data_IF_381267727434
#
_entry.id   IF_381267727434
#
_cell.length_a   1.000
_cell.length_b   1.000
_cell.length_c   1.000
_cell.angle_alpha   90.00
_cell.angle_beta   90.00
_cell.angle_gamma   90.00
#
_symmetry.space_group_name_H-M   'P 1'
#
loop_
_entity.id
_entity.type
_entity.pdbx_description
1 polymer ?
#
# COMPACT_ATOMS: atom_id res chain seq x y z
N UNK A 1 8.18 -21.81 0.96
CA UNK A 1 9.19 -20.79 0.32
C UNK A 1 8.65 -20.42 -0.57
N UNK A 2 7.43 -20.87 -0.77
CA UNK A 2 6.44 -20.14 -1.86
C UNK A 2 6.06 -18.85 -1.57
N UNK A 3 5.54 -18.32 -0.16
CA UNK A 3 5.04 -17.47 0.14
C UNK A 3 6.11 -16.03 -0.38
N UNK A 4 7.18 -16.56 0.02
CA UNK A 4 8.50 -14.79 -0.13
C UNK A 4 7.99 -14.65 -1.62
N UNK A 5 7.85 -15.25 -2.91
CA UNK A 5 7.51 -14.95 -4.01
C UNK A 5 6.57 -14.33 -4.40
N UNK A 6 5.71 -14.35 -3.52
CA UNK A 6 4.76 -13.24 -3.76
C UNK A 6 4.54 -12.09 -2.39
N UNK A 7 5.39 -12.18 -0.98
CA UNK A 7 5.26 -10.97 -0.15
C UNK A 7 6.20 -10.21 -0.70
N UNK A 8 7.53 -10.20 -1.41
CA UNK A 8 8.30 -9.76 -1.40
C UNK A 8 8.41 -8.73 -2.90
N UNK A 9 7.58 -9.02 -3.89
CA UNK A 9 7.15 -7.74 -4.77
C UNK A 9 6.34 -7.26 -4.35
N UNK A 10 5.43 -7.43 -3.41
CA UNK A 10 3.93 -6.80 -3.03
C UNK A 10 4.96 -6.05 -1.73
N UNK A 11 6.00 -6.33 -1.30
CA UNK A 11 6.56 -5.51 -0.38
C UNK A 11 7.25 -4.68 -0.86
N UNK A 12 7.85 -4.44 -2.14
CA UNK A 12 8.28 -3.53 -2.98
C UNK A 12 7.75 -2.36 -3.46
N UNK A 13 6.24 -2.95 -4.34
CA UNK A 13 5.73 -2.11 -4.41
C UNK A 13 4.62 -1.00 -3.45
N UNK A 14 4.49 -2.05 -2.10
CA UNK A 14 3.78 -1.50 -1.14
C UNK A 14 4.28 0.10 -0.65
N UNK A 15 5.68 0.16 -1.32
CA UNK A 15 6.29 1.89 -0.94
C UNK A 15 7.18 1.40 0.71
N UNK A 16 7.42 0.18 1.37
CA UNK A 16 8.43 -0.07 1.99
C UNK A 16 10.17 0.64 2.38
N UNK A 17 10.49 0.68 1.43
CA UNK A 17 11.55 1.14 1.02
C UNK A 17 12.18 2.41 0.14
N UNK A 18 11.18 2.67 -0.58
CA UNK A 18 10.94 4.00 -1.85
C UNK A 18 9.15 4.56 -1.41
N UNK A 19 9.41 6.18 -1.78
CA UNK A 19 8.12 6.50 -2.12
C UNK A 19 7.25 6.12 -3.87
N UNK A 20 6.06 6.00 -3.57
CA UNK A 20 5.38 5.61 -4.42
C UNK A 20 5.38 6.61 -5.93
N UNK A 21 6.03 8.02 -5.43
CA UNK A 21 6.02 8.85 -6.36
C UNK A 21 7.71 8.50 -7.58
N UNK A 22 8.37 7.91 -6.91
CA UNK A 22 9.76 7.11 -7.52
C UNK A 22 9.22 6.03 -8.64
N UNK A 23 8.24 5.45 -8.73
CA UNK A 23 8.12 4.33 -9.89
C UNK A 23 7.55 4.93 -11.04
N UNK A 24 7.39 4.14 -12.28
CA UNK A 24 7.02 4.40 -13.40
C UNK A 24 5.66 4.36 -13.34
N UNK A 25 4.96 4.98 -13.84
CA UNK A 25 3.94 5.25 -14.26
C UNK A 25 2.72 4.06 -13.88
N UNK A 26 3.23 2.82 -14.77
CA UNK A 26 2.23 1.59 -14.68
C UNK A 26 2.29 0.76 -13.44
N UNK A 27 3.58 1.28 -12.26
CA UNK A 27 4.21 0.25 -11.38
C UNK A 27 3.43 1.50 -9.86
N UNK A 28 3.75 2.50 -10.33
CA UNK A 28 2.55 3.38 -9.37
C UNK A 28 1.25 3.03 -9.48
N UNK A 29 0.62 2.55 -10.47
CA UNK A 29 -0.93 1.99 -10.69
C UNK A 29 -1.05 1.24 -9.79
N UNK A 30 -0.25 -0.13 -9.73
CA UNK A 30 -0.16 -1.56 -9.37
C UNK A 30 -0.09 -1.30 -7.50
N UNK A 31 0.48 -0.01 -7.33
CA UNK A 31 1.18 -0.03 -5.86
C UNK A 31 -0.46 0.18 -5.13
N UNK A 32 -1.47 1.29 -6.02
CA UNK A 32 -2.93 1.36 -5.04
C UNK A 32 -3.46 0.14 -5.33
N UNK A 33 -3.21 -0.50 -5.89
CA UNK A 33 -4.17 -1.86 -5.71
C UNK A 33 -3.60 -2.43 -4.74
N UNK A 34 -2.22 -2.33 -3.94
CA UNK A 34 -2.24 -3.49 -2.88
C UNK A 34 -2.27 -2.53 -1.25
N UNK A 35 -2.98 -3.16 -0.59
CA UNK A 35 -3.46 -2.62 0.57
C UNK A 35 -2.53 -2.67 1.36
N UNK A 36 -0.90 -2.97 1.17
CA UNK A 36 0.29 -2.84 1.91
C UNK A 36 0.71 -1.54 2.18
N UNK A 37 0.56 -0.98 0.57
CA UNK A 37 0.91 0.64 0.68
C UNK A 37 0.11 1.41 1.42
N UNK A 38 -1.12 1.23 1.58
CA UNK A 38 -1.75 2.31 2.55
C UNK A 38 -1.64 2.04 3.91
N UNK A 39 -1.05 0.83 4.37
CA UNK A 39 -0.82 0.19 5.52
C UNK A 39 0.53 1.16 5.94
N UNK A 40 1.57 0.94 4.87
CA UNK A 40 3.14 1.53 5.06
C UNK A 40 2.49 3.30 5.12
N UNK A 41 2.18 3.35 4.34
CA UNK A 41 1.76 5.18 4.02
C UNK A 41 1.07 5.84 5.49
N UNK A 42 0.51 5.11 5.80
CA UNK A 42 -0.40 5.43 7.61
C UNK A 42 0.97 5.88 8.33
N UNK A 43 1.73 4.45 8.52
CA UNK A 43 2.81 4.62 9.61
C UNK A 43 3.75 5.79 9.47
N UNK A 44 4.12 5.79 7.86
CA UNK A 44 4.77 7.11 7.47
C UNK A 44 4.65 8.54 7.90
N UNK A 45 3.02 8.36 7.67
CA UNK A 45 2.19 10.01 8.22
C UNK A 45 2.70 10.04 9.73
N UNK A 46 2.56 9.03 10.35
CA UNK A 46 2.35 9.03 12.05
C UNK A 46 3.97 9.43 12.66
N UNK A 47 5.09 8.77 12.07
CA UNK A 47 6.34 9.01 12.24
C UNK A 47 6.64 10.13 11.76
N UNK A 48 6.62 10.59 10.23
CA UNK A 48 7.43 11.50 9.44
C UNK A 48 6.62 12.96 9.45
N UNK A 49 5.44 12.78 9.77
CA UNK A 49 4.34 13.68 9.68
C UNK A 49 3.53 14.14 7.80
N UNK A 50 4.57 13.35 7.13
CA UNK A 50 4.51 13.17 5.44
C UNK A 50 4.44 11.78 5.08
N UNK A 51 2.96 12.06 3.94
CA UNK A 51 2.39 11.27 3.17
C UNK A 51 1.83 10.85 1.98
N UNK A 52 2.59 9.93 1.07
CA UNK A 52 2.92 10.19 -0.34
C UNK A 52 1.38 10.42 -0.59
N UNK A 53 -0.16 10.06 -0.19
CA UNK A 53 -1.40 10.21 -0.54
C UNK A 53 -2.03 10.81 0.54
N UNK A 54 -3.03 11.72 0.26
CA UNK A 54 -3.77 11.78 1.69
C UNK A 54 -4.24 11.03 2.38
N UNK A 55 -3.65 10.60 4.01
CA UNK A 55 -3.84 9.61 4.88
C UNK A 55 -5.12 9.75 4.89
N UNK A 56 -6.42 10.44 4.91
CA UNK A 56 -7.79 10.05 4.62
C UNK A 56 -8.32 9.02 3.48
N UNK A 57 -7.68 9.46 2.22
CA UNK A 57 -7.76 7.82 1.42
C UNK A 57 -7.24 6.63 1.05
N UNK A 58 -5.79 7.37 1.81
CA UNK A 58 -5.39 5.72 2.58
C UNK A 58 -6.13 4.60 3.51
N UNK A 59 -6.85 5.59 4.41
CA UNK A 59 -7.67 4.62 5.58
C UNK A 59 -9.15 4.05 4.84
N UNK A 60 -9.71 4.67 3.96
CA UNK A 60 -11.04 4.70 3.61
C UNK A 60 -11.02 3.75 2.22
N UNK A 61 -9.94 3.48 1.61
CA UNK A 61 -9.28 2.31 0.78
C UNK A 61 -8.65 1.11 1.60
N UNK A 62 -8.14 1.03 2.76
CA UNK A 62 -7.64 0.18 3.29
C UNK A 62 -8.69 -0.34 3.73
N UNK A 63 -9.28 -0.37 4.57
CA UNK A 63 -10.84 -0.25 5.10
C UNK A 63 -11.88 -1.15 3.78
N UNK A 64 -12.00 -0.34 3.36
CA UNK A 64 -12.64 -0.63 1.98
C UNK A 64 -12.32 -1.96 1.16
N UNK A 65 -11.16 -2.14 1.05
CA UNK A 65 -10.58 -3.36 0.69
C UNK A 65 -10.40 -4.49 1.75
N UNK A 66 -10.08 -4.05 3.04
CA UNK A 66 -11.02 -4.94 4.43
C UNK A 66 -11.77 -5.95 4.28
N UNK A 67 -12.92 -4.76 4.32
CA UNK A 67 -14.19 -5.23 4.07
C UNK A 67 -14.55 -6.02 3.38
N UNK A 68 -13.96 -5.30 1.93
CA UNK A 68 -14.14 -6.52 0.93
C UNK A 68 -14.05 -8.13 0.93
N UNK A 69 -12.66 -8.01 1.51
CA UNK A 69 -12.15 -9.21 1.53
C UNK A 69 -12.85 -9.93 2.44
N UNK A 70 -12.90 -9.50 3.80
CA UNK A 70 -13.69 -10.03 4.88
C UNK A 70 -15.34 -10.56 4.21
N UNK A 71 -16.44 -9.49 3.70
CA UNK A 71 -17.35 -9.71 3.30
C UNK A 71 -17.40 -10.91 2.26
N UNK A 72 -16.45 -11.52 1.43
CA UNK A 72 -16.50 -12.18 0.51
C UNK A 72 -17.36 -13.32 0.92
N UNK A 73 -18.57 -13.98 0.02
CA UNK A 73 -19.62 -14.88 0.24
C UNK A 73 -18.73 -16.48 0.47
#
# INVERSE_FOLDING_TARGET
>A
MMQNFFLTPLSFLGGIFYSVNMLPDWAQTLSFFNPIYYMINGIRFTILGVADTPPMTSFTMALFMTIFLLCQP
#
